data_IF_186737338443
#
_entry.id   IF_186737338443
#
_cell.length_a   1.000
_cell.length_b   1.000
_cell.length_c   1.000
_cell.angle_alpha   90.00
_cell.angle_beta   90.00
_cell.angle_gamma   90.00
#
_symmetry.space_group_name_H-M   'P 1'
#
loop_
_entity.id
_entity.type
_entity.pdbx_description
1 polymer ?
#
# COMPACT_ATOMS: atom_id res chain seq x y z
N UNK A 1 65.48 50.48 39.94
CA UNK A 1 64.22 49.55 40.59
C UNK A 1 63.16 48.93 39.07
N UNK A 2 62.33 48.07 39.32
CA UNK A 2 61.35 47.55 39.16
C UNK A 2 60.50 48.35 38.10
N UNK A 3 60.10 47.51 36.99
CA UNK A 3 59.18 46.38 36.79
C UNK A 3 59.12 45.31 35.38
N UNK A 4 58.67 44.20 35.82
CA UNK A 4 58.47 43.06 34.55
C UNK A 4 57.11 43.85 34.01
N UNK A 5 57.06 43.25 32.81
CA UNK A 5 55.68 43.14 32.65
C UNK A 5 55.85 41.96 31.61
N UNK A 6 55.78 40.51 31.85
CA UNK A 6 55.90 39.40 30.83
C UNK A 6 54.63 40.06 30.10
N UNK A 7 54.34 39.69 28.80
CA UNK A 7 53.47 39.43 28.06
C UNK A 7 53.99 38.52 26.73
N UNK A 8 53.71 37.10 27.00
CA UNK A 8 53.81 36.09 26.02
C UNK A 8 53.58 36.39 25.04
N UNK A 9 54.15 36.24 23.86
CA UNK A 9 53.62 36.08 22.42
C UNK A 9 53.55 34.41 22.11
N UNK A 10 52.30 34.06 22.49
CA UNK A 10 51.46 32.95 22.65
C UNK A 10 51.74 33.30 20.69
N UNK A 11 52.53 32.27 20.17
CA UNK A 11 52.85 32.08 18.87
C UNK A 11 51.44 31.98 18.06
N UNK A 12 50.91 32.97 17.44
CA UNK A 12 50.00 33.32 16.60
C UNK A 12 50.25 31.88 15.42
N UNK A 13 49.35 31.00 16.14
CA UNK A 13 49.08 30.24 15.01
C UNK A 13 48.76 30.95 13.78
N UNK A 14 48.50 30.66 12.83
CA UNK A 14 47.99 31.35 11.47
C UNK A 14 47.02 30.58 11.14
N UNK A 15 45.53 30.65 11.81
CA UNK A 15 45.03 30.15 11.59
C UNK A 15 44.40 30.78 10.15
N UNK A 16 44.78 30.26 8.98
CA UNK A 16 43.96 30.57 7.64
C UNK A 16 42.72 30.25 7.94
N UNK A 17 41.60 31.70 8.41
CA UNK A 17 40.58 31.96 8.29
C UNK A 17 40.28 31.45 6.87
N UNK A 18 40.28 30.03 6.46
CA UNK A 18 39.98 29.87 5.11
C UNK A 18 38.54 30.23 4.72
N UNK A 19 38.54 31.41 3.89
CA UNK A 19 37.39 32.13 3.71
C UNK A 19 36.53 31.27 2.49
N UNK A 20 36.14 29.96 3.32
CA UNK A 20 35.43 28.82 2.51
C UNK A 20 34.15 28.58 3.47
N UNK A 21 33.62 29.45 4.10
CA UNK A 21 32.02 29.29 4.85
C UNK A 21 31.51 30.08 4.14
N UNK A 22 31.52 30.78 3.09
CA UNK A 22 30.19 31.49 2.01
C UNK A 22 29.99 31.33 0.90
N UNK A 23 30.64 29.68 0.81
CA UNK A 23 30.02 29.02 -0.44
C UNK A 23 29.24 27.53 -0.19
N UNK A 24 29.01 27.29 0.82
CA UNK A 24 28.16 26.06 1.38
C UNK A 24 26.63 26.38 1.38
N UNK A 25 26.05 27.53 1.42
CA UNK A 25 25.17 27.70 1.81
C UNK A 25 23.72 27.79 0.36
N UNK A 26 25.01 28.41 -0.81
CA UNK A 26 23.50 28.79 -1.90
C UNK A 26 23.37 27.92 -2.98
N UNK A 27 23.88 26.44 -2.76
CA UNK A 27 23.24 25.31 -3.15
C UNK A 27 23.06 24.35 -2.54
N UNK A 28 22.79 24.84 -0.99
CA UNK A 28 22.40 23.87 0.20
C UNK A 28 20.69 24.00 -0.37
N UNK A 29 20.09 24.63 -0.04
CA UNK A 29 18.40 25.18 -0.45
C UNK A 29 18.32 24.74 -1.63
N UNK A 30 18.60 24.51 -3.06
CA UNK A 30 18.47 23.87 -3.78
C UNK A 30 18.44 23.23 -4.12
N UNK A 31 19.24 22.70 -3.70
CA UNK A 31 19.83 20.79 -3.76
C UNK A 31 18.37 20.66 -2.64
N UNK A 32 18.47 21.10 -1.31
CA UNK A 32 16.98 20.76 -0.55
C UNK A 32 15.81 20.95 -1.41
N UNK A 33 15.50 21.87 -1.94
CA UNK A 33 14.06 22.21 -2.82
C UNK A 33 14.04 20.68 -4.38
N UNK A 34 15.35 20.67 -4.46
CA UNK A 34 15.28 19.57 -5.77
C UNK A 34 14.84 18.17 -4.80
N UNK A 35 15.51 18.01 -4.04
CA UNK A 35 15.33 16.55 -3.47
C UNK A 35 14.13 16.56 -3.00
N UNK A 36 13.46 17.42 -2.34
CA UNK A 36 12.10 17.51 -2.54
C UNK A 36 11.15 16.87 -3.65
N UNK A 37 11.22 18.19 -4.74
CA UNK A 37 10.73 17.43 -6.32
C UNK A 37 11.15 16.21 -6.90
N UNK A 38 12.54 15.88 -6.74
CA UNK A 38 12.88 14.28 -6.88
C UNK A 38 11.99 13.56 -5.71
N UNK A 39 11.45 13.88 -4.44
CA UNK A 39 11.04 12.94 -3.74
C UNK A 39 9.58 12.66 -4.38
N UNK A 40 9.01 13.96 -4.68
CA UNK A 40 7.59 13.98 -4.90
C UNK A 40 7.48 13.18 -6.32
N UNK A 41 8.15 13.52 -7.44
CA UNK A 41 8.39 12.73 -8.74
C UNK A 41 8.50 11.15 -8.63
N UNK A 42 9.51 10.72 -7.82
CA UNK A 42 9.63 9.25 -7.45
C UNK A 42 8.55 8.67 -6.67
N UNK A 43 8.00 9.76 -5.84
CA UNK A 43 6.73 8.97 -5.15
C UNK A 43 5.29 8.83 -6.10
N UNK A 44 5.11 10.08 -6.94
CA UNK A 44 4.67 10.39 -7.88
C UNK A 44 3.83 9.69 -9.17
N UNK A 45 5.41 8.71 -9.23
CA UNK A 45 5.11 7.60 -10.14
C UNK A 45 4.67 6.27 -9.16
N UNK A 46 4.94 6.23 -8.14
CA UNK A 46 3.71 5.29 -7.54
C UNK A 46 2.82 5.22 -6.20
N UNK A 47 2.42 7.14 -5.67
CA UNK A 47 1.39 7.03 -5.21
C UNK A 47 0.05 8.41 -5.43
N UNK A 48 0.03 8.82 -6.25
CA UNK A 48 -0.48 9.76 -6.29
C UNK A 48 -1.62 9.82 -8.17
N UNK A 49 -0.94 8.72 -8.61
CA UNK A 49 -1.31 7.94 -10.06
C UNK A 49 -2.65 6.96 -9.27
N UNK A 50 -2.41 6.73 -7.96
CA UNK A 50 -3.53 5.75 -6.78
C UNK A 50 -4.88 5.97 -6.68
N UNK A 51 -4.91 7.55 -6.92
CA UNK A 51 -6.32 8.15 -6.53
C UNK A 51 -7.30 7.92 -7.59
N UNK A 52 -6.92 8.43 -8.97
CA UNK A 52 -7.66 9.51 -9.98
C UNK A 52 -7.47 8.67 -11.38
N UNK A 53 -6.66 7.73 -11.65
CA UNK A 53 -6.52 7.36 -13.30
C UNK A 53 -5.82 6.11 -13.34
N UNK A 54 -6.40 5.15 -12.42
CA UNK A 54 -6.23 4.17 -12.18
C UNK A 54 -7.20 3.35 -12.86
N UNK A 55 -6.71 3.05 -14.42
CA UNK A 55 -7.18 1.82 -15.12
C UNK A 55 -6.91 1.25 -14.46
N UNK A 56 -7.64 0.33 -13.67
CA UNK A 56 -7.88 -0.51 -13.26
C UNK A 56 -7.37 -1.44 -14.21
N UNK A 57 -6.50 -2.74 -14.02
CA UNK A 57 -5.73 -3.50 -14.63
C UNK A 57 -7.17 -5.03 -13.69
N UNK A 58 -8.40 -4.93 -14.81
CA UNK A 58 -9.35 -5.68 -14.13
C UNK A 58 -8.60 -6.57 -12.49
N UNK A 59 -9.25 -6.66 -11.75
CA UNK A 59 -8.59 -7.42 -10.65
C UNK A 59 -8.78 -8.86 -10.98
N UNK A 60 -8.15 -9.73 -10.78
CA UNK A 60 -8.16 -11.14 -11.53
C UNK A 60 -10.00 -11.89 -11.31
N UNK A 61 -10.29 -11.03 -10.21
CA UNK A 61 -11.62 -11.64 -9.61
C UNK A 61 -12.44 -11.25 -10.86
N UNK A 62 -12.52 -9.61 -11.00
CA UNK A 62 -13.23 -8.83 -12.40
C UNK A 62 -13.14 -9.99 -13.59
N UNK A 63 -12.08 -10.39 -14.01
CA UNK A 63 -11.95 -10.62 -15.25
C UNK A 63 -12.86 -12.12 -15.71
N UNK A 64 -12.66 -12.88 -13.93
CA UNK A 64 -12.82 -14.33 -14.02
C UNK A 64 -14.77 -13.98 -14.21
N UNK A 65 -14.96 -12.84 -13.52
CA UNK A 65 -16.40 -12.82 -13.53
C UNK A 65 -17.01 -12.38 -15.25
N UNK A 66 -16.78 -11.69 -15.61
CA UNK A 66 -16.79 -11.34 -16.92
C UNK A 66 -16.68 -12.57 -18.01
N UNK A 67 -15.44 -13.37 -17.84
CA UNK A 67 -15.46 -14.37 -18.26
C UNK A 67 -16.59 -15.42 -18.19
N UNK A 68 -17.01 -16.15 -16.86
CA UNK A 68 -18.61 -16.28 -16.52
C UNK A 68 -19.68 -15.93 -17.32
N UNK A 69 -19.67 -14.78 -17.32
CA UNK A 69 -20.93 -14.09 -17.82
C UNK A 69 -20.79 -14.37 -19.02
N UNK A 70 -20.10 -14.38 -19.79
CA UNK A 70 -19.69 -14.37 -21.27
C UNK A 70 -19.70 -16.02 -22.06
N UNK A 71 -19.40 -16.90 -20.73
CA UNK A 71 -19.77 -17.95 -21.09
C UNK A 71 -21.65 -18.34 -20.44
N UNK A 72 -22.44 -17.71 -20.08
CA UNK A 72 -23.85 -17.73 -19.80
C UNK A 72 -24.18 -18.49 -17.99
N UNK A 73 -22.61 -18.53 -17.28
CA UNK A 73 -22.16 -19.34 -15.96
C UNK A 73 -22.54 -18.20 -14.76
N UNK A 74 -23.46 -16.77 -14.84
CA UNK A 74 -23.16 -16.26 -13.91
C UNK A 74 -23.85 -16.34 -13.27
N UNK A 75 -24.58 -16.96 -12.66
CA UNK A 75 -25.80 -17.64 -11.80
C UNK A 75 -24.82 -18.37 -11.07
N UNK A 76 -23.41 -18.42 -11.49
CA UNK A 76 -22.92 -19.71 -10.37
C UNK A 76 -22.02 -18.83 -9.54
N UNK A 77 -21.99 -17.72 -9.59
CA UNK A 77 -21.19 -16.84 -8.44
C UNK A 77 -22.31 -15.48 -7.81
N UNK A 78 -21.80 -14.97 -6.93
CA UNK A 78 -22.81 -14.09 -6.12
C UNK A 78 -23.76 -14.08 -5.25
N UNK A 79 -24.86 -13.36 -5.31
CA UNK A 79 -26.13 -13.32 -4.30
C UNK A 79 -27.21 -14.43 -4.51
N UNK A 80 -27.56 -14.38 -6.26
CA UNK A 80 -27.99 -15.24 -7.04
C UNK A 80 -27.54 -17.26 -6.57
N UNK A 81 -26.33 -17.26 -6.29
CA UNK A 81 -26.11 -18.35 -6.18
C UNK A 81 -26.87 -19.79 -5.12
N UNK A 82 -28.27 -18.71 -4.45
CA UNK A 82 -28.53 -19.68 -3.77
C UNK A 82 -29.26 -20.90 -3.97
N UNK A 83 -29.42 -21.12 -5.33
CA UNK A 83 -30.08 -22.49 -6.09
C UNK A 83 -28.87 -23.43 -6.26
N UNK A 84 -28.11 -24.05 -5.34
CA UNK A 84 -27.27 -24.90 -5.19
C UNK A 84 -27.57 -26.52 -6.03
N UNK A 85 -28.55 -26.53 -6.07
CA UNK A 85 -29.54 -27.79 -7.08
C UNK A 85 -28.85 -27.63 -8.59
N UNK A 86 -29.55 -26.44 -9.19
CA UNK A 86 -29.25 -25.96 -10.21
C UNK A 86 -27.87 -26.20 -10.82
N UNK A 87 -26.97 -25.06 -10.52
CA UNK A 87 -25.66 -24.99 -10.46
C UNK A 87 -25.31 -26.51 -10.47
N UNK A 88 -24.99 -27.33 -9.32
CA UNK A 88 -24.86 -28.71 -9.51
C UNK A 88 -25.24 -29.50 -11.00
N UNK A 89 -26.25 -29.20 -10.94
CA UNK A 89 -26.75 -30.15 -12.11
C UNK A 89 -26.07 -29.36 -13.56
N UNK A 90 -26.37 -28.27 -13.56
CA UNK A 90 -25.12 -27.27 -15.32
C UNK A 90 -24.15 -28.01 -14.66
N UNK A 91 -22.99 -28.10 -14.09
CA UNK A 91 -21.75 -28.42 -13.94
C UNK A 91 -21.67 -29.67 -14.08
N UNK A 92 -22.75 -30.55 -13.70
CA UNK A 92 -22.55 -32.23 -13.94
C UNK A 92 -22.71 -32.35 -15.40
N UNK A 93 -23.38 -31.51 -16.36
CA UNK A 93 -23.54 -31.56 -17.82
C UNK A 93 -22.11 -31.56 -18.43
N UNK A 94 -21.35 -31.02 -18.28
CA UNK A 94 -20.13 -30.23 -18.52
C UNK A 94 -18.77 -31.59 -18.73
N UNK A 95 -17.89 -31.65 -19.71
CA UNK A 95 -16.94 -32.87 -19.31
C UNK A 95 -16.01 -32.26 -18.11
N UNK A 96 -15.02 -33.40 -17.50
CA UNK A 96 -14.08 -33.39 -16.65
C UNK A 96 -13.41 -32.13 -16.60
N UNK A 97 -12.77 -31.44 -17.88
CA UNK A 97 -12.01 -30.75 -18.31
C UNK A 97 -12.32 -29.23 -18.00
N UNK A 98 -13.94 -29.07 -18.60
CA UNK A 98 -14.89 -28.15 -18.52
C UNK A 98 -14.92 -27.84 -17.28
N UNK A 99 -15.56 -28.85 -16.16
CA UNK A 99 -16.13 -28.29 -15.17
C UNK A 99 -14.79 -28.26 -13.92
N UNK A 100 -13.52 -28.36 -14.55
CA UNK A 100 -12.74 -27.98 -13.66
C UNK A 100 -12.34 -26.66 -13.89
N UNK A 101 -12.23 -26.01 -15.01
CA UNK A 101 -11.78 -24.84 -15.67
C UNK A 101 -13.04 -23.57 -14.83
N UNK A 102 -14.55 -24.30 -14.53
CA UNK A 102 -15.32 -23.51 -14.30
C UNK A 102 -15.40 -23.34 -13.19
N UNK A 103 -14.92 -24.20 -12.14
CA UNK A 103 -14.96 -24.42 -10.73
C UNK A 103 -13.74 -23.32 -10.18
N UNK A 104 -12.41 -23.24 -11.45
CA UNK A 104 -11.61 -22.65 -11.02
C UNK A 104 -11.57 -20.69 -11.16
N UNK A 105 -13.04 -20.51 -11.72
CA UNK A 105 -13.11 -19.31 -11.95
C UNK A 105 -14.21 -19.01 -10.86
N UNK A 106 -15.12 -19.55 -10.91
CA UNK A 106 -15.81 -19.52 -9.27
C UNK A 106 -14.90 -19.19 -7.85
N UNK A 107 -14.09 -20.13 -7.92
CA UNK A 107 -13.12 -20.25 -6.89
C UNK A 107 -12.03 -18.58 -6.70
N UNK A 108 -11.88 -18.41 -7.64
CA UNK A 108 -11.12 -17.16 -7.74
C UNK A 108 -12.26 -15.87 -7.43
N UNK A 109 -13.00 -16.11 -8.34
CA UNK A 109 -14.11 -14.39 -7.84
C UNK A 109 -14.97 -14.58 -6.59
N UNK A 110 -14.66 -15.75 -5.89
CA UNK A 110 -14.72 -15.72 -4.62
C UNK A 110 -14.25 -15.72 -3.50
N UNK A 111 -13.35 -15.91 -3.93
CA UNK A 111 -12.29 -15.36 -2.97
C UNK A 111 -11.74 -14.38 -2.79
N UNK A 112 -11.13 -13.42 -4.02
CA UNK A 112 -11.49 -12.07 -4.86
C UNK A 112 -12.41 -11.16 -3.84
N UNK A 113 -13.61 -11.50 -4.05
CA UNK A 113 -14.87 -11.07 -3.40
C UNK A 113 -14.42 -10.83 -2.20
N UNK A 114 -14.22 -11.84 -1.23
CA UNK A 114 -13.64 -12.22 0.20
C UNK A 114 -13.05 -11.26 0.53
N UNK A 115 -11.84 -10.84 -0.25
CA UNK A 115 -10.41 -10.18 -0.23
C UNK A 115 -11.07 -8.52 0.00
N UNK A 116 -11.41 -8.01 -1.13
CA UNK A 116 -12.29 -7.17 -1.07
C UNK A 116 -13.32 -6.77 0.03
N UNK A 117 -14.26 -7.44 0.70
CA UNK A 117 -15.19 -7.13 1.31
C UNK A 117 -14.44 -7.10 2.99
N UNK A 118 -13.16 -8.24 2.75
CA UNK A 118 -12.22 -7.83 4.51
C UNK A 118 -11.63 -6.21 4.45
N UNK A 119 -11.18 -5.88 3.30
CA UNK A 119 -10.58 -4.54 3.30
C UNK A 119 -11.72 -3.96 3.99
N UNK A 120 -13.01 -3.79 3.37
CA UNK A 120 -13.53 -2.74 3.70
C UNK A 120 -14.22 -3.21 5.65
N UNK A 121 -13.92 -4.34 5.96
CA UNK A 121 -14.06 -4.29 6.95
C UNK A 121 -12.69 -4.63 8.14
N UNK A 122 -12.06 -2.92 7.87
CA UNK A 122 -10.95 -2.70 8.97
C UNK A 122 -12.18 -2.51 10.30
N UNK A 123 -11.40 -3.19 11.09
CA UNK A 123 -12.14 -3.25 13.06
C UNK A 123 -12.02 -1.32 13.67
N UNK A 124 -13.03 -0.94 13.96
CA UNK A 124 -12.95 0.61 14.71
C UNK A 124 -11.52 0.17 16.21
N UNK A 125 -10.81 0.84 16.09
CA UNK A 125 -9.56 0.81 17.20
C UNK A 125 -10.33 0.47 18.33
N UNK A 126 -11.88 1.46 19.04
CA UNK A 126 -12.19 1.48 19.83
C UNK A 126 -13.07 0.04 20.25
N UNK A 127 -13.40 -0.68 18.92
CA UNK A 127 -13.86 -2.48 19.30
C UNK A 127 -12.99 -3.25 19.36
N UNK A 128 -11.40 -2.85 19.05
CA UNK A 128 -10.40 -4.09 19.27
C UNK A 128 -9.99 -3.96 20.96
N UNK A 129 -10.23 -3.03 21.43
CA UNK A 129 -9.83 -3.30 22.49
C UNK A 129 -11.09 -3.39 24.03
N UNK A 130 -12.10 -3.21 23.51
CA UNK A 130 -13.86 -3.49 23.92
C UNK A 130 -13.51 -4.99 24.56
N UNK A 131 -12.98 -5.81 23.68
CA UNK A 131 -13.27 -7.36 23.61
C UNK A 131 -12.33 -7.92 25.03
N UNK A 132 -11.45 -7.27 25.25
CA UNK A 132 -10.60 -7.88 26.19
C UNK A 132 -11.30 -7.61 27.60
N UNK A 133 -11.64 -6.71 28.15
CA UNK A 133 -12.78 -6.16 28.70
C UNK A 133 -14.03 -6.81 29.53
N UNK A 134 -14.81 -7.31 28.80
CA UNK A 134 -16.10 -8.40 28.86
C UNK A 134 -16.02 -9.52 29.53
N UNK A 135 -14.55 -10.12 29.37
CA UNK A 135 -13.97 -11.56 29.70
C UNK A 135 -14.27 -11.60 31.01
N UNK A 136 -13.58 -10.42 32.33
CA UNK A 136 -13.49 -10.69 33.60
C UNK A 136 -14.82 -9.68 34.04
N UNK A 137 -16.10 -11.32 34.03
CA UNK A 137 -17.07 -10.93 35.14
C UNK A 137 -17.70 -11.83 35.12
N UNK A 138 -17.53 -13.27 35.67
CA UNK A 138 -18.46 -13.88 36.79
C UNK A 138 -17.51 -14.93 37.18
N UNK A 139 -17.38 -14.48 38.66
CA UNK A 139 -16.96 -15.45 40.07
C UNK A 139 -18.47 -14.80 40.69
#
# INVERSE_FOLDING_TARGET
MNHDHSKKILDGASFDRSGSQDSLDELSMDDYWKELENIHETRGNNHEERVSLVVKEPDEGELEEEWLKEAGLSNLFGESSGDSLESVVLISTLTRTQKAAVEKRVETVTQTMRKKNKQHQIPDVRDIFRLQNDSKGKV
#
